data_IF_669567971001
#
_entry.id   IF_669567971001
#
_cell.length_a   1.000
_cell.length_b   1.000
_cell.length_c   1.000
_cell.angle_alpha   90.00
_cell.angle_beta   90.00
_cell.angle_gamma   90.00
#
_symmetry.space_group_name_H-M   'P 1'
#
loop_
_entity.id
_entity.type
_entity.pdbx_description
1 polymer ?
#
# COMPACT_ATOMS: atom_id res chain seq x y z
N UNK A 1 8.15 17.21 -7.62
CA UNK A 1 7.40 16.25 -8.71
C UNK A 1 6.38 17.23 -8.62
N UNK A 2 5.67 16.92 -10.27
CA UNK A 2 4.32 17.31 -10.16
C UNK A 2 3.19 15.93 -9.68
N UNK A 3 2.31 16.75 -8.95
CA UNK A 3 1.01 15.83 -8.81
C UNK A 3 0.74 14.86 -9.21
N UNK A 4 0.31 14.68 -10.34
CA UNK A 4 0.03 13.48 -11.22
C UNK A 4 1.24 12.68 -11.33
N UNK A 5 2.60 12.89 -11.50
CA UNK A 5 3.56 12.02 -11.97
C UNK A 5 3.85 10.65 -10.92
N UNK A 6 2.65 10.96 -9.46
CA UNK A 6 3.09 10.47 -8.40
C UNK A 6 2.86 8.83 -8.57
N UNK A 7 1.73 8.53 -9.15
CA UNK A 7 1.88 6.93 -9.41
C UNK A 7 2.78 6.16 -10.41
N UNK A 8 3.02 6.81 -10.96
CA UNK A 8 4.35 6.40 -12.27
C UNK A 8 5.94 6.46 -11.18
N UNK A 9 5.96 7.05 -10.34
CA UNK A 9 6.99 7.27 -9.96
C UNK A 9 7.49 5.83 -8.71
N UNK A 10 8.55 6.06 -8.24
CA UNK A 10 9.49 4.42 -7.56
C UNK A 10 8.90 4.67 -5.88
N UNK A 11 8.26 6.03 -5.70
CA UNK A 11 8.14 6.92 -4.20
C UNK A 11 7.10 6.27 -3.44
N UNK A 12 5.85 5.45 -4.21
CA UNK A 12 4.64 4.99 -3.35
C UNK A 12 4.91 3.14 -3.11
N UNK A 13 5.86 2.95 -3.62
CA UNK A 13 6.35 1.74 -3.75
C UNK A 13 7.49 1.90 -2.84
N UNK A 14 8.48 2.47 -2.06
CA UNK A 14 9.17 2.50 -1.17
C UNK A 14 8.42 2.92 -0.14
N UNK A 15 7.46 3.13 -0.10
CA UNK A 15 6.09 3.81 1.36
C UNK A 15 5.29 2.73 1.78
N UNK A 16 4.93 1.85 0.48
CA UNK A 16 4.57 0.66 0.71
C UNK A 16 5.36 -0.53 1.36
N UNK A 17 6.33 -0.79 0.89
CA UNK A 17 7.71 -1.52 1.51
C UNK A 17 7.85 -0.89 2.91
N UNK A 18 8.15 0.31 3.19
CA UNK A 18 8.25 0.89 4.62
C UNK A 18 6.92 0.37 5.43
N UNK A 19 5.91 0.94 4.69
CA UNK A 19 4.54 0.96 5.29
C UNK A 19 4.50 -0.83 6.02
N UNK A 20 4.47 -1.86 5.28
CA UNK A 20 5.14 -3.15 5.26
C UNK A 20 5.69 -3.60 6.55
N UNK A 21 7.01 -3.00 6.72
CA UNK A 21 8.05 -3.18 7.85
C UNK A 21 7.79 -2.81 9.15
N UNK A 22 7.24 -1.66 8.51
CA UNK A 22 6.97 -0.38 9.82
C UNK A 22 6.65 -1.25 11.64
N UNK A 23 5.38 -2.29 10.79
CA UNK A 23 5.20 -2.90 12.32
C UNK A 23 6.08 -4.07 12.68
N UNK A 24 6.83 -5.14 12.22
CA UNK A 24 8.01 -5.54 12.50
C UNK A 24 9.09 -4.66 13.50
N UNK A 25 9.35 -3.63 12.62
CA UNK A 25 10.35 -2.77 12.81
C UNK A 25 9.99 -2.51 14.45
N UNK A 26 9.49 -1.64 14.66
CA UNK A 26 8.34 -1.01 15.96
C UNK A 26 8.56 -1.91 16.74
N UNK A 27 8.48 -3.62 16.78
CA UNK A 27 8.57 -4.61 17.62
C UNK A 27 9.74 -4.71 17.96
N UNK A 28 10.84 -4.59 16.87
CA UNK A 28 11.68 -4.98 16.90
C UNK A 28 12.82 -3.64 17.91
N UNK A 29 12.46 -2.98 17.89
CA UNK A 29 12.94 -1.51 18.20
C UNK A 29 13.22 -1.85 19.70
N UNK A 30 12.24 -2.28 20.39
CA UNK A 30 12.31 -3.06 21.94
C UNK A 30 13.59 -3.42 22.03
N UNK A 31 14.36 -3.65 21.16
CA UNK A 31 15.65 -4.39 21.10
C UNK A 31 16.51 -3.86 20.76
N UNK A 32 16.73 -3.42 19.43
CA UNK A 32 17.86 -2.50 18.83
C UNK A 32 17.42 -0.81 19.40
N UNK A 33 16.76 -0.44 19.50
CA UNK A 33 16.24 0.65 20.63
C UNK A 33 16.03 1.77 19.30
N UNK A 34 15.52 1.24 17.80
CA UNK A 34 14.77 2.14 16.97
C UNK A 34 15.69 1.79 15.88
N UNK A 35 16.78 1.31 15.96
CA UNK A 35 18.51 1.54 14.90
C UNK A 35 18.22 1.14 13.65
N UNK A 36 16.83 0.15 13.75
CA UNK A 36 16.27 -0.89 12.36
C UNK A 36 15.94 -0.26 11.78
N UNK A 37 15.01 0.28 12.36
CA UNK A 37 13.58 1.32 12.28
C UNK A 37 14.47 2.58 11.56
N UNK A 38 15.14 3.29 12.05
CA UNK A 38 15.79 4.33 11.56
C UNK A 38 16.57 4.04 9.96
N UNK A 39 17.16 3.02 9.90
CA UNK A 39 18.46 3.01 8.47
C UNK A 39 16.76 2.26 7.47
N UNK A 40 16.30 1.56 7.85
CA UNK A 40 14.89 1.21 6.85
C UNK A 40 14.59 2.89 6.75
N UNK A 41 14.12 3.58 7.09
CA UNK A 41 13.21 4.86 7.32
C UNK A 41 13.87 5.71 6.03
N UNK A 42 15.26 6.00 6.70
CA UNK A 42 16.15 6.83 5.44
C UNK A 42 16.58 6.06 4.38
N UNK A 43 16.45 4.75 4.37
CA UNK A 43 16.73 4.23 2.83
C UNK A 43 15.43 4.34 2.02
N UNK A 44 14.45 3.98 2.84
CA UNK A 44 12.97 3.94 1.82
C UNK A 44 12.36 5.36 1.53
N UNK A 45 12.72 5.99 2.84
CA UNK A 45 11.90 7.83 2.67
C UNK A 45 12.42 8.98 2.11
N UNK A 46 14.03 8.24 1.95
CA UNK A 46 15.12 9.28 1.30
C UNK A 46 14.83 10.64 2.38
N UNK A 47 15.53 10.39 4.01
CA UNK A 47 14.99 11.64 4.39
C UNK A 47 15.75 10.59 5.96
N UNK A 48 16.88 11.93 6.59
CA UNK A 48 17.28 10.99 8.18
C UNK A 48 16.17 11.54 9.11
N UNK A 49 16.11 10.51 9.72
CA UNK A 49 14.95 10.54 10.83
C UNK A 49 15.42 10.54 11.96
N UNK A 50 14.94 11.62 13.31
CA UNK A 50 14.83 11.29 14.76
C UNK A 50 14.25 10.48 15.65
N UNK A 51 14.33 9.29 14.71
CA UNK A 51 13.75 8.23 15.23
C UNK A 51 14.46 7.84 16.53
N UNK A 52 13.31 7.34 17.92
CA UNK A 52 13.65 6.88 19.12
C UNK A 52 12.67 5.76 18.76
N UNK A 53 13.14 4.82 19.89
CA UNK A 53 12.52 3.68 20.41
C UNK A 53 10.81 3.80 20.94
N UNK A 54 10.68 5.04 21.62
CA UNK A 54 9.61 5.64 21.95
C UNK A 54 8.61 5.76 20.64
N UNK A 55 9.25 6.89 19.78
CA UNK A 55 8.71 7.51 18.58
C UNK A 55 7.95 6.50 17.82
N UNK A 56 9.06 5.40 17.23
CA UNK A 56 8.77 4.04 16.73
C UNK A 56 7.54 3.67 17.43
N UNK A 57 7.27 3.40 18.75
CA UNK A 57 6.00 2.65 19.15
C UNK A 57 5.14 3.77 18.82
N UNK A 58 4.92 4.92 19.11
CA UNK A 58 4.30 5.47 19.52
C UNK A 58 3.27 6.07 17.84
N UNK A 59 4.23 5.44 16.55
CA UNK A 59 4.11 5.27 15.14
C UNK A 59 3.08 4.09 14.98
N UNK A 60 2.84 3.29 15.63
CA UNK A 60 2.17 1.43 15.72
C UNK A 60 0.86 1.64 15.43
N UNK A 61 0.10 2.80 15.86
CA UNK A 61 -1.64 2.60 15.80
C UNK A 61 -1.61 3.38 14.03
N UNK A 62 -0.43 4.08 13.70
CA UNK A 62 -0.85 4.95 12.63
C UNK A 62 -0.43 3.97 11.15
N UNK A 63 0.48 3.06 11.72
CA UNK A 63 1.28 2.47 10.43
C UNK A 63 -0.19 0.93 10.21
N UNK A 64 -0.62 0.95 11.05
CA UNK A 64 -1.64 -0.42 11.47
C UNK A 64 -3.03 0.10 10.82
N UNK A 65 -3.33 1.03 10.83
CA UNK A 65 -4.60 1.67 10.52
C UNK A 65 -4.17 1.78 8.63
N UNK A 66 -2.79 2.79 8.61
CA UNK A 66 -2.42 2.86 7.17
C UNK A 66 -2.02 1.59 6.38
N UNK A 67 -1.94 0.11 7.10
CA UNK A 67 -1.64 -0.69 6.36
C UNK A 67 -2.68 -1.39 5.86
N UNK A 68 -3.75 -1.65 6.95
CA UNK A 68 -5.28 -1.68 6.58
C UNK A 68 -5.89 -1.18 5.01
N UNK A 69 -5.60 0.33 5.20
CA UNK A 69 -5.89 1.15 3.98
C UNK A 69 -5.28 1.04 3.17
N UNK A 70 -4.09 0.96 2.58
CA UNK A 70 -3.18 0.71 1.73
C UNK A 70 -3.15 -1.07 1.26
N UNK A 71 -3.26 -1.50 2.21
CA UNK A 71 -3.25 -3.22 1.91
C UNK A 71 -4.71 -3.34 1.13
N UNK A 72 -6.28 -3.20 1.65
CA UNK A 72 -7.10 -3.00 1.42
C UNK A 72 -7.09 -2.65 -0.40
N UNK A 73 -6.56 -1.60 -0.43
CA UNK A 73 -6.27 -1.03 -1.80
C UNK A 73 -5.43 -1.85 -2.57
N UNK A 74 -4.35 -1.72 -2.40
CA UNK A 74 -3.66 -3.00 -2.85
C UNK A 74 -4.23 -4.37 -3.44
N UNK A 75 -4.95 -5.07 -2.31
CA UNK A 75 -5.98 -6.03 -2.49
C UNK A 75 -6.74 -6.02 -4.11
N UNK A 76 -7.14 -4.61 -3.66
CA UNK A 76 -8.37 -4.84 -4.50
C UNK A 76 -7.59 -4.04 -5.83
N UNK A 77 -6.81 -3.34 -6.34
CA UNK A 77 -5.92 -3.46 -7.84
C UNK A 77 -5.79 -5.03 -7.85
N UNK A 78 -5.55 -5.99 -6.89
CA UNK A 78 -4.87 -7.70 -7.20
C UNK A 78 -6.27 -8.06 -7.89
N UNK A 79 -7.26 -7.80 -6.76
CA UNK A 79 -8.92 -8.87 -7.07
C UNK A 79 -9.38 -8.37 -8.45
N UNK A 80 -9.45 -7.00 -8.90
CA UNK A 80 -9.53 -6.75 -10.27
C UNK A 80 -8.42 -6.99 -11.46
N UNK A 81 -7.49 -6.78 -11.11
CA UNK A 81 -6.61 -6.96 -12.19
C UNK A 81 -6.86 -8.80 -12.76
N UNK A 82 -6.82 -9.56 -11.43
CA UNK A 82 -6.96 -10.90 -12.18
C UNK A 82 -8.45 -11.58 -12.31
N UNK A 83 -9.58 -10.57 -12.05
CA UNK A 83 -10.62 -10.96 -12.26
C UNK A 83 -10.64 -12.05 -13.36
N UNK A 84 -10.28 -12.47 -14.39
CA UNK A 84 -10.14 -13.15 -15.85
C UNK A 84 -9.87 -14.22 -15.34
N UNK A 85 -9.36 -14.68 -13.97
CA UNK A 85 -8.03 -16.13 -13.63
C UNK A 85 -9.40 -16.40 -12.23
N UNK A 86 -10.05 -16.11 -11.88
CA UNK A 86 -11.62 -16.35 -11.22
C UNK A 86 -11.91 -17.68 -11.72
N UNK A 87 -12.29 -18.58 -12.99
CA UNK A 87 -12.82 -19.35 -13.36
C UNK A 87 -11.66 -20.50 -12.97
N UNK A 88 -10.08 -20.20 -13.15
CA UNK A 88 -9.32 -21.22 -12.30
C UNK A 88 -8.95 -21.17 -10.97
N UNK A 89 -9.11 -20.39 -10.60
CA UNK A 89 -9.42 -20.84 -8.95
C UNK A 89 -10.70 -21.43 -8.66
N UNK A 90 -11.05 -22.04 -9.60
CA UNK A 90 -12.44 -22.63 -9.15
C UNK A 90 -14.11 -22.09 -8.67
N UNK A 91 -14.12 -20.26 -9.02
CA UNK A 91 -15.03 -19.57 -8.99
C UNK A 91 -15.71 -19.70 -10.00
N UNK A 92 -16.48 -20.68 -10.53
CA UNK A 92 -17.63 -21.29 -11.28
C UNK A 92 -18.69 -20.20 -11.49
N UNK A 93 -19.53 -19.92 -12.59
CA UNK A 93 -20.54 -19.33 -12.42
C UNK A 93 -21.15 -19.36 -13.92
N UNK A 94 -22.57 -19.58 -14.40
CA UNK A 94 -23.15 -19.40 -15.45
C UNK A 94 -23.18 -17.56 -15.84
N UNK A 95 -22.22 -17.21 -17.27
CA UNK A 95 -21.69 -16.21 -17.42
C UNK A 95 -22.61 -15.70 -18.91
N UNK A 96 -23.39 -16.01 -18.86
CA UNK A 96 -24.45 -16.32 -20.32
C UNK A 96 -25.16 -14.48 -20.25
N UNK A 97 -25.56 -14.14 -18.98
CA UNK A 97 -26.19 -12.81 -18.88
C UNK A 97 -24.78 -11.54 -18.40
N UNK A 98 -23.92 -12.25 -17.96
CA UNK A 98 -22.54 -11.45 -17.66
C UNK A 98 -22.25 -10.07 -18.49
N UNK A 99 -21.75 -9.03 -18.34
CA UNK A 99 -21.67 -7.76 -19.15
C UNK A 99 -20.63 -8.18 -20.06
N UNK A 100 -20.53 -8.06 -21.23
CA UNK A 100 -20.18 -8.54 -22.42
C UNK A 100 -20.08 -10.24 -22.53
N UNK A 101 -21.24 -10.64 -22.31
CA UNK A 101 -21.54 -12.08 -22.37
C UNK A 101 -20.37 -13.23 -22.25
N UNK A 102 -20.99 -14.41 -22.88
CA UNK A 102 -19.67 -15.28 -22.34
C UNK A 102 -17.90 -15.00 -22.30
N UNK A 103 -17.67 -13.81 -22.81
CA UNK A 103 -16.52 -13.83 -22.87
C UNK A 103 -15.80 -13.38 -21.69
N UNK A 104 -16.77 -12.53 -21.10
CA UNK A 104 -15.99 -11.81 -19.77
C UNK A 104 -15.81 -10.57 -20.11
N UNK A 105 -15.51 -10.19 -21.52
CA UNK A 105 -14.46 -8.85 -21.80
C UNK A 105 -15.25 -7.70 -20.97
N UNK A 106 -16.48 -7.54 -21.32
CA UNK A 106 -17.34 -6.08 -20.41
C UNK A 106 -16.81 -6.04 -18.85
N UNK A 107 -17.27 -7.08 -18.15
CA UNK A 107 -17.06 -7.50 -16.90
C UNK A 107 -15.86 -7.15 -16.19
N UNK A 108 -14.59 -7.69 -16.75
CA UNK A 108 -12.88 -7.76 -16.59
C UNK A 108 -13.11 -5.93 -17.12
N UNK A 109 -13.48 -5.43 -18.01
CA UNK A 109 -12.94 -4.23 -18.45
C UNK A 109 -13.23 -2.83 -17.05
N UNK A 110 -14.47 -3.48 -16.79
CA UNK A 110 -15.19 -2.78 -15.32
C UNK A 110 -14.01 -2.75 -14.22
N UNK A 111 -13.47 -3.77 -14.23
CA UNK A 111 -13.01 -4.36 -13.12
C UNK A 111 -11.63 -3.70 -13.21
N UNK A 112 -11.22 -4.22 -14.48
CA UNK A 112 -9.62 -3.41 -14.57
C UNK A 112 -9.48 -2.03 -14.36
N UNK A 113 -10.52 -0.72 -15.08
CA UNK A 113 -10.91 -0.09 -14.33
C UNK A 113 -10.81 0.49 -12.90
N UNK A 114 -11.78 -0.06 -12.30
CA UNK A 114 -11.30 0.09 -10.32
C UNK A 114 -9.90 -0.23 -9.84
N UNK A 115 -9.24 -1.41 -10.71
CA UNK A 115 -7.97 -1.84 -10.26
C UNK A 115 -7.24 -0.29 -10.05
N UNK A 116 -7.33 -0.18 -11.58
CA UNK A 116 -6.19 1.54 -11.78
C UNK A 116 -7.07 2.48 -10.85
N UNK A 117 -8.23 2.55 -10.48
CA UNK A 117 -8.44 3.19 -9.71
C UNK A 117 -8.27 3.58 -8.60
N UNK A 118 -7.78 2.33 -8.02
CA UNK A 118 -7.32 2.04 -6.63
C UNK A 118 -5.66 2.26 -7.24
N UNK A 119 -4.85 1.84 -7.99
CA UNK A 119 -3.63 1.72 -7.71
C UNK A 119 -3.45 3.32 -8.08
N UNK A 120 -3.90 4.39 -8.94
CA UNK A 120 -3.98 5.79 -9.06
C UNK A 120 -4.11 6.43 -7.05
N UNK A 121 -5.25 5.86 -6.43
CA UNK A 121 -5.40 6.24 -5.00
C UNK A 121 -4.24 5.92 -4.34
N UNK A 122 -3.78 4.94 -4.15
CA UNK A 122 -3.23 4.53 -3.39
C UNK A 122 -1.70 5.56 -3.16
N UNK A 123 -0.71 5.70 -3.94
CA UNK A 123 0.19 7.03 -3.83
C UNK A 123 -0.48 8.17 -2.42
N UNK A 124 -1.54 8.26 -3.12
CA UNK A 124 -2.33 9.50 -1.85
C UNK A 124 -2.37 9.60 -0.37
N UNK A 125 -2.83 7.55 -0.43
CA UNK A 125 -2.84 7.23 0.78
C UNK A 125 -1.24 7.39 1.75
N UNK A 126 -0.26 6.87 0.85
CA UNK A 126 1.08 6.58 1.24
C UNK A 126 1.64 7.70 1.53
N UNK A 127 1.25 8.74 0.64
CA UNK A 127 1.75 9.83 0.68
C UNK A 127 1.39 11.16 2.12
N UNK A 128 -0.02 10.75 2.19
CA UNK A 128 -0.40 11.23 3.79
C UNK A 128 0.18 10.69 4.78
N UNK A 129 -0.01 8.85 5.06
CA UNK A 129 0.85 8.10 6.10
C UNK A 129 2.03 8.82 6.11
N UNK A 130 2.89 8.88 4.71
CA UNK A 130 4.49 9.69 5.29
C UNK A 130 4.65 10.67 5.87
N UNK A 131 3.83 12.23 5.77
CA UNK A 131 3.95 13.22 6.28
C UNK A 131 3.49 12.81 7.86
N UNK A 132 2.14 12.27 7.88
CA UNK A 132 2.02 11.74 9.46
C UNK A 132 3.03 11.19 10.13
N UNK A 133 3.52 10.40 9.81
CA UNK A 133 4.49 9.25 10.47
C UNK A 133 5.97 10.12 10.46
N UNK A 134 6.37 10.87 9.71
CA UNK A 134 7.26 12.26 9.82
C UNK A 134 7.05 12.83 11.10
N UNK A 135 5.74 13.33 11.40
CA UNK A 135 5.39 14.23 12.43
C UNK A 135 5.38 13.40 14.04
N UNK A 136 5.39 12.47 13.91
CA UNK A 136 5.44 11.43 15.08
C UNK A 136 6.94 11.10 15.35
N UNK A 137 7.53 10.87 13.99
CA UNK A 137 9.33 10.50 14.03
C UNK A 137 9.68 12.03 14.56
N UNK A 138 8.91 12.89 14.28
CA UNK A 138 10.06 14.19 14.56
C UNK A 138 10.80 14.65 13.57
N UNK A 139 11.03 14.54 12.14
CA UNK A 139 11.41 14.84 11.01
C UNK A 139 11.12 15.24 9.97
#
# INVERSE_FOLDING_TARGET
>A
MPWWKLPFTGEPYRSSLFLLLSVPLAIWALVDRGAAQQRVADALLSRRSLLSRVRGLAAVPVDLVALVVAGYCWTGVLLNVVYPIRPLLGMNGEYRDAWGGPSLAGAWAVHALGGLGFWLLVPWILRGYVALWRRIAGA
#
